data_IF_951269536293
#
_entry.id   IF_951269536293
#
_cell.length_a   1.000
_cell.length_b   1.000
_cell.length_c   1.000
_cell.angle_alpha   90.00
_cell.angle_beta   90.00
_cell.angle_gamma   90.00
#
_symmetry.space_group_name_H-M   'P 1'
#
loop_
_entity.id
_entity.type
_entity.pdbx_description
1 polymer ?
#
# COMPACT_ATOMS: atom_id res chain seq x y z
N UNK A 1 -43.57 -38.19 -22.77
CA UNK A 1 -43.84 -37.03 -21.10
C UNK A 1 -42.68 -36.75 -20.77
N UNK A 2 -42.55 -35.19 -20.70
CA UNK A 2 -41.17 -34.31 -20.53
C UNK A 2 -41.57 -34.49 -18.83
N UNK A 3 -39.69 -34.52 -18.46
CA UNK A 3 -39.81 -34.64 -17.07
C UNK A 3 -40.06 -32.86 -16.66
N UNK A 4 -40.88 -32.65 -15.81
CA UNK A 4 -41.52 -31.36 -15.69
C UNK A 4 -40.58 -30.91 -14.50
N UNK A 5 -39.52 -31.24 -14.16
CA UNK A 5 -38.45 -30.08 -13.10
C UNK A 5 -37.05 -30.40 -13.36
N UNK A 6 -36.76 -29.48 -14.50
CA UNK A 6 -35.27 -29.60 -14.69
C UNK A 6 -34.92 -28.05 -14.45
N UNK A 7 -34.17 -28.13 -13.58
CA UNK A 7 -33.49 -27.18 -12.42
C UNK A 7 -32.00 -26.48 -13.21
N UNK A 8 -32.11 -25.75 -14.06
CA UNK A 8 -31.11 -25.17 -14.23
C UNK A 8 -30.04 -23.92 -14.14
N UNK A 9 -28.67 -23.73 -14.31
CA UNK A 9 -27.70 -23.58 -13.00
C UNK A 9 -27.36 -22.49 -13.72
N UNK A 10 -27.03 -21.32 -13.49
CA UNK A 10 -26.71 -19.91 -13.83
C UNK A 10 -24.98 -20.41 -13.68
N UNK A 11 -24.18 -19.76 -14.77
CA UNK A 11 -22.32 -19.65 -14.91
C UNK A 11 -21.87 -19.28 -13.75
N UNK A 12 -22.68 -17.99 -12.86
CA UNK A 12 -21.94 -17.67 -11.37
C UNK A 12 -22.27 -18.50 -10.33
N UNK A 13 -23.02 -19.42 -10.33
CA UNK A 13 -23.11 -20.19 -9.31
C UNK A 13 -22.33 -21.52 -9.99
N UNK A 14 -21.34 -21.86 -10.96
CA UNK A 14 -19.95 -22.60 -11.13
C UNK A 14 -18.74 -21.69 -10.78
N UNK A 15 -18.92 -20.63 -10.34
CA UNK A 15 -18.15 -19.97 -9.70
C UNK A 15 -17.79 -20.33 -8.05
N UNK A 16 -16.47 -20.81 -7.23
CA UNK A 16 -16.32 -20.72 -6.05
C UNK A 16 -16.12 -19.66 -5.42
N UNK A 17 -17.55 -19.56 -4.55
CA UNK A 17 -18.13 -18.35 -3.71
C UNK A 17 -16.25 -18.33 -2.78
N UNK A 18 -15.84 -17.43 -3.20
CA UNK A 18 -14.27 -16.91 -2.26
C UNK A 18 -15.06 -16.02 -1.70
N UNK A 19 -15.87 -16.42 -0.22
CA UNK A 19 -15.51 -15.57 0.66
C UNK A 19 -14.45 -14.28 0.63
N UNK A 20 -14.74 -13.11 0.10
CA UNK A 20 -14.03 -11.98 -0.16
C UNK A 20 -13.72 -11.80 2.03
N UNK A 21 -12.36 -12.40 1.98
CA UNK A 21 -11.71 -11.86 3.10
C UNK A 21 -11.64 -10.53 3.00
N UNK A 22 -12.66 -10.03 4.05
CA UNK A 22 -12.71 -7.97 4.37
C UNK A 22 -11.43 -8.25 4.98
N UNK A 23 -10.69 -7.35 3.78
CA UNK A 23 -9.30 -6.94 3.28
C UNK A 23 -10.02 -5.35 4.92
N UNK A 24 -8.96 -5.78 5.78
CA UNK A 24 -8.63 -4.93 7.31
C UNK A 24 -8.13 -3.56 5.70
N UNK A 25 -9.00 -2.61 5.40
CA UNK A 25 -8.15 -1.56 4.58
C UNK A 25 -7.13 -1.01 5.40
N UNK A 26 -5.95 -1.90 4.73
CA UNK A 26 -4.24 -1.20 4.66
C UNK A 26 -4.39 0.09 3.97
N UNK A 27 -3.85 1.36 4.91
CA UNK A 27 -3.54 2.59 4.28
C UNK A 27 -2.95 2.22 2.93
N UNK A 28 -2.99 2.85 1.84
CA UNK A 28 -2.03 2.81 0.72
C UNK A 28 -0.48 3.02 1.31
N UNK A 29 0.43 2.95 0.52
CA UNK A 29 1.62 2.61 0.58
C UNK A 29 2.45 2.92 -0.34
N UNK A 30 3.92 3.50 0.13
CA UNK A 30 4.65 3.86 -0.78
C UNK A 30 6.04 3.94 -0.46
N UNK A 31 7.34 3.92 -0.77
CA UNK A 31 8.40 4.33 -0.29
C UNK A 31 9.32 5.80 -1.09
N UNK A 32 10.38 5.63 -0.64
CA UNK A 32 11.34 7.13 -0.71
C UNK A 32 12.21 6.15 -1.52
N UNK A 33 12.48 6.43 -2.48
CA UNK A 33 13.78 6.38 -3.47
C UNK A 33 15.42 6.87 -2.83
N UNK A 34 16.46 6.05 -3.11
CA UNK A 34 17.85 6.53 -2.87
C UNK A 34 18.35 8.04 -3.44
N UNK A 35 17.59 8.02 -4.57
CA UNK A 35 17.35 9.71 -5.32
C UNK A 35 16.78 10.87 -4.01
N UNK A 36 16.06 10.40 -3.17
CA UNK A 36 15.37 11.88 -2.77
C UNK A 36 14.00 12.02 -3.07
N UNK A 37 13.16 11.06 -3.76
CA UNK A 37 11.97 11.10 -4.39
C UNK A 37 10.79 10.11 -3.81
N UNK A 38 9.74 10.49 -3.00
CA UNK A 38 8.46 10.07 -2.81
C UNK A 38 8.07 8.56 -4.38
N UNK A 39 7.97 7.66 -3.69
CA UNK A 39 7.77 6.98 -5.02
C UNK A 39 6.09 6.41 -4.71
N UNK A 40 4.83 6.70 -5.31
CA UNK A 40 3.80 5.97 -5.11
C UNK A 40 3.28 4.98 -6.36
N UNK A 41 2.67 3.58 -5.47
CA UNK A 41 2.28 2.85 -6.10
C UNK A 41 1.18 3.28 -7.04
N UNK A 42 0.92 2.64 -8.33
CA UNK A 42 0.00 2.40 -9.01
C UNK A 42 -1.54 2.57 -8.36
N UNK A 43 -1.63 1.39 -7.31
CA UNK A 43 -2.73 1.55 -6.31
C UNK A 43 -2.39 2.10 -5.61
N UNK A 44 -2.25 2.65 -5.18
CA UNK A 44 -1.96 4.27 -4.05
C UNK A 44 -2.69 5.19 -4.51
N UNK A 45 -2.22 5.77 -6.27
CA UNK A 45 -2.51 6.63 -6.40
C UNK A 45 -4.18 6.42 -7.03
N UNK A 46 -4.24 5.27 -7.14
CA UNK A 46 -6.27 4.85 -7.68
C UNK A 46 -6.95 4.95 -6.21
N UNK A 47 -6.47 4.09 -5.19
CA UNK A 47 -6.81 4.22 -3.91
C UNK A 47 -6.94 5.60 -3.39
N UNK A 48 -6.39 6.26 -3.51
CA UNK A 48 -5.93 8.00 -3.39
C UNK A 48 -7.38 9.02 -4.03
N UNK A 49 -7.72 8.19 -5.41
CA UNK A 49 -8.14 9.09 -6.14
C UNK A 49 -7.55 10.41 -6.64
N UNK A 50 -6.43 10.48 -6.71
CA UNK A 50 -5.44 11.52 -7.70
C UNK A 50 -5.31 11.32 -9.03
N UNK A 51 -5.35 12.21 -9.81
CA UNK A 51 -5.23 12.43 -11.37
C UNK A 51 -3.78 13.09 -11.60
N UNK A 52 -2.76 12.15 -11.31
CA UNK A 52 -1.38 12.84 -11.31
C UNK A 52 -1.08 13.18 -12.44
N UNK A 53 -1.77 12.98 -13.68
CA UNK A 53 -1.30 14.43 -15.19
C UNK A 53 -1.91 15.70 -14.79
N UNK A 54 -2.84 15.79 -13.69
CA UNK A 54 -3.87 17.18 -13.94
C UNK A 54 -3.52 17.74 -12.29
N UNK A 55 -3.07 17.20 -11.37
CA UNK A 55 -3.27 17.42 -10.10
C UNK A 55 -1.36 17.96 -9.61
N UNK A 56 -1.17 18.98 -9.62
CA UNK A 56 -0.67 19.64 -8.36
C UNK A 56 -0.72 19.84 -7.17
N UNK A 57 1.01 19.65 -6.20
CA UNK A 57 0.49 19.89 -4.79
C UNK A 57 1.21 21.51 -4.48
N UNK A 58 0.98 21.51 -3.10
CA UNK A 58 1.73 22.14 -1.92
C UNK A 58 1.89 21.14 -0.88
N UNK A 59 3.69 21.07 -0.97
CA UNK A 59 4.07 20.05 0.20
C UNK A 59 4.52 20.58 1.45
N UNK A 60 3.47 20.49 2.44
CA UNK A 60 4.21 20.91 3.86
C UNK A 60 4.21 19.57 4.32
N UNK A 61 5.25 19.74 5.85
CA UNK A 61 5.72 19.00 7.29
C UNK A 61 5.09 19.77 8.64
N UNK A 62 5.37 19.29 9.55
CA UNK A 62 5.22 19.59 10.57
C UNK A 62 5.67 20.89 10.84
N UNK A 63 5.31 21.81 11.97
CA UNK A 63 5.80 23.31 12.17
C UNK A 63 6.96 22.92 13.45
N UNK A 64 7.97 23.72 13.42
CA UNK A 64 8.96 23.09 14.57
C UNK A 64 9.54 21.51 15.11
N UNK A 65 9.34 20.95 14.28
CA UNK A 65 9.91 19.75 14.40
C UNK A 65 11.44 19.62 13.78
N UNK A 66 12.28 18.89 14.19
CA UNK A 66 13.67 18.90 13.99
C UNK A 66 13.53 17.72 12.83
N UNK A 67 13.07 16.74 12.49
CA UNK A 67 12.99 15.88 11.71
C UNK A 67 11.30 15.45 10.95
N UNK A 68 11.55 15.37 9.50
CA UNK A 68 10.33 14.92 9.15
C UNK A 68 9.56 13.66 9.63
N UNK A 69 8.61 13.78 10.15
CA UNK A 69 7.59 12.41 10.24
C UNK A 69 6.42 12.11 9.18
N UNK A 70 5.90 13.43 8.95
CA UNK A 70 4.85 13.71 8.27
C UNK A 70 5.17 14.72 6.90
N UNK A 71 4.64 13.98 6.14
CA UNK A 71 4.33 14.58 4.70
C UNK A 71 3.00 15.45 4.39
N UNK A 72 2.33 16.34 4.02
CA UNK A 72 0.50 16.56 3.58
C UNK A 72 1.08 17.14 2.23
N UNK A 73 0.24 16.98 1.82
CA UNK A 73 0.41 16.86 0.16
C UNK A 73 -1.32 17.87 -0.20
N UNK A 74 -1.20 18.73 -0.35
CA UNK A 74 -2.56 19.35 -0.78
C UNK A 74 -2.42 20.05 -2.03
N UNK A 75 -4.00 19.40 -3.03
CA UNK A 75 -4.14 19.79 -4.25
C UNK A 75 -3.83 21.64 -4.67
N UNK A 76 -3.33 21.40 -5.33
CA UNK A 76 -3.49 23.57 -5.44
C UNK A 76 -3.20 23.31 -7.04
N UNK A 77 -3.83 25.16 -7.78
CA UNK A 77 -3.24 25.06 -9.01
C UNK A 77 -2.65 26.30 -9.07
N UNK A 78 -1.65 26.78 -8.05
CA UNK A 78 -0.63 27.83 -7.97
C UNK A 78 0.74 27.23 -8.58
N UNK A 79 1.35 28.62 -9.15
CA UNK A 79 2.56 28.73 -9.96
C UNK A 79 3.70 27.55 -8.96
N UNK A 80 3.91 28.26 -8.06
CA UNK A 80 4.94 27.03 -7.00
C UNK A 80 4.26 25.57 -6.85
N UNK A 81 3.96 24.78 -6.86
CA UNK A 81 3.21 23.35 -6.75
C UNK A 81 3.63 22.27 -7.41
N UNK A 82 3.97 21.34 -7.00
CA UNK A 82 5.06 20.01 -7.15
C UNK A 82 4.25 19.20 -8.02
N UNK A 83 4.60 18.66 -8.87
CA UNK A 83 3.94 17.81 -10.05
C UNK A 83 4.47 16.26 -9.99
N UNK A 84 3.63 15.45 -10.00
CA UNK A 84 4.00 13.97 -9.50
C UNK A 84 3.79 13.51 -11.22
N UNK A 85 4.99 13.05 -11.28
CA UNK A 85 5.85 12.42 -12.46
C UNK A 85 5.63 10.78 -12.83
N UNK A 86 4.83 10.16 -13.77
CA UNK A 86 4.90 8.53 -14.15
C UNK A 86 6.45 8.32 -14.38
N UNK A 87 6.71 7.11 -13.76
CA UNK A 87 7.89 6.73 -13.19
C UNK A 87 7.93 5.11 -13.14
N UNK A 88 7.91 4.42 -14.35
CA UNK A 88 7.99 3.05 -14.86
C UNK A 88 6.44 2.31 -14.20
N UNK A 89 6.78 1.44 -13.27
CA UNK A 89 4.96 0.99 -12.88
C UNK A 89 4.56 1.91 -11.62
N UNK A 90 4.73 3.49 -11.60
CA UNK A 90 4.11 4.02 -10.47
C UNK A 90 4.30 5.63 -10.54
N UNK A 91 4.68 6.53 -9.67
CA UNK A 91 4.09 7.83 -9.61
C UNK A 91 5.49 8.15 -9.09
N UNK A 92 6.36 9.51 -9.46
CA UNK A 92 7.13 10.25 -8.31
C UNK A 92 6.98 11.29 -8.20
N UNK A 93 7.64 11.89 -6.64
CA UNK A 93 7.31 13.30 -6.81
C UNK A 93 9.06 13.54 -5.62
N UNK A 94 9.70 14.83 -6.69
CA UNK A 94 10.90 15.39 -6.11
C UNK A 94 11.37 16.21 -5.24
N UNK A 95 11.87 15.25 -4.00
CA UNK A 95 11.79 15.97 -2.60
C UNK A 95 12.90 15.88 -1.99
N UNK A 96 13.92 15.72 -2.50
CA UNK A 96 15.36 15.45 -2.40
C UNK A 96 15.57 16.38 -0.93
N UNK A 97 16.07 17.65 -1.87
CA UNK A 97 16.20 18.78 -0.66
C UNK A 97 15.51 19.56 0.65
N UNK A 98 14.31 18.58 0.17
CA UNK A 98 13.16 18.94 1.37
C UNK A 98 13.41 17.88 3.09
N UNK A 99 13.36 16.85 1.79
CA UNK A 99 13.82 15.40 2.33
C UNK A 99 15.47 15.01 3.58
N UNK A 100 16.41 15.79 2.60
CA UNK A 100 17.53 15.91 3.12
C UNK A 100 17.79 16.72 4.58
N UNK A 101 17.04 18.61 4.29
CA UNK A 101 16.98 18.89 5.29
C UNK A 101 16.27 18.91 6.56
N UNK A 102 15.20 17.85 5.97
CA UNK A 102 13.81 17.15 7.15
C UNK A 102 14.56 16.57 7.97
N UNK A 103 15.98 15.86 7.40
CA UNK A 103 16.98 15.00 8.40
C UNK A 103 16.35 13.36 8.44
N UNK A 104 15.69 13.16 6.95
CA UNK A 104 15.56 11.67 6.49
C UNK A 104 17.01 11.35 5.61
N UNK A 105 17.41 10.53 5.96
CA UNK A 105 18.47 9.63 5.34
C UNK A 105 18.04 8.37 4.30
N UNK A 106 17.84 9.17 2.98
CA UNK A 106 17.23 8.15 2.41
C UNK A 106 18.23 7.59 1.58
N UNK A 107 19.46 7.61 1.68
CA UNK A 107 20.49 7.47 0.78
C UNK A 107 21.23 6.23 1.67
N UNK A 108 20.97 6.60 2.98
CA UNK A 108 21.70 5.25 3.56
C UNK A 108 20.46 4.29 4.25
N UNK A 109 19.31 4.69 4.20
CA UNK A 109 17.99 3.83 4.82
C UNK A 109 17.31 3.90 3.92
N UNK A 110 16.50 2.42 3.82
CA UNK A 110 15.20 2.36 3.45
C UNK A 110 14.01 3.45 3.60
N UNK A 111 13.19 3.76 3.39
CA UNK A 111 11.68 4.40 4.42
C UNK A 111 10.45 4.04 2.87
N UNK A 112 9.67 3.92 4.24
CA UNK A 112 8.28 3.54 3.34
C UNK A 112 7.46 4.45 3.97
N UNK A 113 6.06 4.93 3.62
CA UNK A 113 5.01 5.89 3.74
C UNK A 113 3.51 4.66 3.83
N UNK A 114 2.94 5.36 4.43
CA UNK A 114 1.68 5.08 4.51
C UNK A 114 0.72 6.23 4.50
N UNK A 115 -0.22 6.61 3.37
CA UNK A 115 -0.72 7.75 2.84
C UNK A 115 -2.20 7.80 3.70
N UNK A 116 -2.71 8.74 4.08
CA UNK A 116 -4.44 8.77 4.45
C UNK A 116 -4.79 9.96 4.02
N UNK A 117 -5.84 9.98 3.80
CA UNK A 117 -7.04 11.50 3.52
C UNK A 117 -7.39 12.25 4.67
N UNK A 118 -6.92 13.52 4.38
CA UNK A 118 -7.71 14.37 5.25
C UNK A 118 -8.63 15.35 4.76
N UNK A 119 -9.20 16.17 5.55
CA UNK A 119 -9.87 17.58 5.15
C UNK A 119 -8.77 19.00 5.03
N UNK A 120 -8.90 19.50 4.90
CA UNK A 120 -7.79 20.93 4.19
C UNK A 120 -9.05 21.82 3.94
N UNK A 121 -9.13 22.95 4.66
CA UNK A 121 -10.08 23.94 4.25
C UNK A 121 -11.20 23.66 3.16
N UNK A 122 -11.75 22.54 3.19
CA UNK A 122 -12.86 21.89 2.17
C UNK A 122 -12.18 21.30 1.25
N UNK A 123 -10.84 20.90 1.10
CA UNK A 123 -10.03 20.22 -0.18
C UNK A 123 -9.71 19.08 0.75
N UNK A 124 -9.88 18.27 -0.36
CA UNK A 124 -8.90 16.80 0.51
C UNK A 124 -7.57 16.80 0.23
N UNK A 125 -6.76 16.99 1.31
CA UNK A 125 -5.26 16.72 1.30
C UNK A 125 -4.73 15.50 1.35
N UNK A 126 -3.74 14.84 1.39
CA UNK A 126 -3.17 13.65 1.73
C UNK A 126 -2.15 13.76 2.72
N UNK A 127 -1.99 12.95 3.91
CA UNK A 127 -1.09 12.64 4.71
C UNK A 127 0.06 11.53 4.78
N UNK A 128 1.00 11.77 4.51
CA UNK A 128 2.14 10.97 4.16
C UNK A 128 2.98 10.48 5.87
N UNK A 129 2.83 9.39 6.38
CA UNK A 129 3.26 8.82 7.40
C UNK A 129 4.61 8.46 6.87
N UNK A 130 5.61 8.83 7.52
CA UNK A 130 7.13 8.54 7.12
C UNK A 130 7.49 7.54 8.22
N UNK A 131 8.06 6.40 7.90
CA UNK A 131 9.02 5.35 8.57
C UNK A 131 10.21 4.73 8.17
N UNK A 132 10.87 4.40 8.88
CA UNK A 132 12.11 3.36 8.19
C UNK A 132 11.46 2.05 8.11
N UNK A 133 12.11 1.83 6.65
CA UNK A 133 11.48 0.13 6.52
C UNK A 133 11.29 -0.82 7.24
N UNK A 134 11.03 -0.79 8.49
CA UNK A 134 11.55 -1.85 9.26
C UNK A 134 10.51 -3.60 8.77
N UNK A 135 11.92 -3.89 8.45
CA UNK A 135 11.77 -5.28 7.94
C UNK A 135 11.06 -6.25 9.50
N UNK A 136 9.67 -6.35 9.31
CA UNK A 136 9.18 -7.26 10.30
C UNK A 136 9.50 -8.54 9.07
N UNK A 137 10.80 -8.96 10.05
CA UNK A 137 10.99 -10.65 9.97
C UNK A 137 10.00 -11.08 10.02
N UNK A 138 9.29 -11.63 8.81
CA UNK A 138 8.31 -12.74 9.02
C UNK A 138 9.34 -14.18 10.24
N UNK A 139 8.39 -13.96 11.06
CA UNK A 139 9.24 -14.60 12.60
C UNK A 139 9.61 -15.67 11.79
N UNK A 140 10.94 -16.35 12.21
CA UNK A 140 10.94 -17.62 11.85
C UNK A 140 10.34 -19.08 12.34
N UNK A 141 10.00 -19.51 10.75
CA UNK A 141 9.22 -20.74 11.00
C UNK A 141 9.66 -21.50 12.12
N UNK A 142 8.77 -21.76 13.41
CA UNK A 142 8.45 -22.39 14.70
C UNK A 142 8.19 -23.32 14.29
N UNK A 143 9.33 -23.67 13.95
CA UNK A 143 8.95 -25.66 13.08
C UNK A 143 8.57 -26.28 14.77
N UNK A 144 7.66 -26.62 15.09
CA UNK A 144 7.68 -27.72 15.64
C UNK A 144 7.26 -29.10 14.19
N UNK A 145 8.01 -30.47 14.41
CA UNK A 145 7.67 -31.09 13.09
C UNK A 145 6.46 -31.42 13.20
N UNK A 146 6.12 -31.48 12.24
CA UNK A 146 4.55 -32.11 12.26
C UNK A 146 5.05 -33.85 12.51
N UNK A 147 4.06 -34.18 13.42
CA UNK A 147 4.64 -35.41 14.29
C UNK A 147 3.90 -36.55 12.77
N UNK A 148 4.82 -37.66 13.01
CA UNK A 148 4.17 -38.45 11.89
C UNK A 148 3.34 -38.77 12.55
N UNK A 149 1.91 -39.08 11.55
CA UNK A 149 0.95 -40.00 11.90
C UNK A 149 1.51 -40.93 11.93
N UNK A 150 1.38 -42.24 12.72
CA UNK A 150 1.66 -43.35 13.14
C UNK A 150 0.75 -44.07 12.00
N UNK A 151 1.58 -44.90 11.09
CA UNK A 151 0.77 -45.85 10.01
C UNK A 151 -0.03 -46.58 10.75
N UNK A 152 -1.54 -46.58 10.99
CA UNK A 152 -1.94 -48.04 11.63
C UNK A 152 -1.32 -49.51 10.55
N UNK A 153 -0.86 -50.31 11.75
CA UNK A 153 -0.72 -51.54 10.85
C UNK A 153 -2.20 -52.34 10.51
N UNK A 154 -1.60 -52.72 9.59
CA UNK A 154 -3.02 -53.96 8.65
C UNK A 154 -2.09 -55.08 9.37
N UNK A 155 -2.27 -55.88 10.20
CA UNK A 155 -1.80 -56.83 10.42
C UNK A 155 -2.33 -58.23 8.91
N UNK A 156 -1.78 -59.00 8.65
CA UNK A 156 -1.66 -60.01 7.36
C UNK A 156 -2.48 -60.96 8.04
N UNK A 157 -3.50 -61.48 7.18
CA UNK A 157 -4.34 -63.13 8.15
C UNK A 157 -3.66 -64.73 8.51
N UNK A 158 -4.51 -65.11 8.96
CA UNK A 158 -4.31 -66.59 8.75
C UNK A 158 -5.23 -66.84 8.86
#
# INVERSE_FOLDING_TARGET
MAPKDIRFFLPEENQPKTKEKVKVKTLPTGYISSAGKIIFLAATIEELGIEPENTKFQVGTDQGKRKIKNLYLIPTDQSNAFAIVRTGRGYSLALDLILSKGGIDYAGSKHVFTASIFDHEGVAGYALAISPETIVEKAPYTGKPRGRKPKVEAEPGN
#
